data_IF_334334227517
#
_entry.id   IF_334334227517
#
_cell.length_a   1.000
_cell.length_b   1.000
_cell.length_c   1.000
_cell.angle_alpha   90.00
_cell.angle_beta   90.00
_cell.angle_gamma   90.00
#
_symmetry.space_group_name_H-M   'P 1'
#
loop_
_entity.id
_entity.type
_entity.pdbx_description
1 polymer ?
#
# COMPACT_ATOMS: atom_id res chain seq x y z
N UNK A 1 -1.34 -21.86 5.34
CA UNK A 1 0.12 -20.92 4.88
C UNK A 1 -1.46 -19.92 4.76
N UNK A 2 -1.26 -19.06 5.99
CA UNK A 2 -2.05 -17.24 5.77
C UNK A 2 -1.39 -16.85 5.26
N UNK A 3 -1.94 -15.96 4.21
CA UNK A 3 -1.15 -14.72 3.89
C UNK A 3 -1.75 -13.54 5.06
N UNK A 4 -1.53 -13.58 6.01
CA UNK A 4 -2.00 -12.39 6.81
C UNK A 4 -1.07 -11.62 7.48
N UNK A 5 0.46 -11.49 6.03
CA UNK A 5 1.34 -10.36 6.19
C UNK A 5 1.33 -9.82 5.16
N UNK A 6 0.71 -10.15 3.44
CA UNK A 6 0.03 -9.11 2.87
C UNK A 6 -0.64 -8.05 3.06
N UNK A 7 -0.42 -7.41 2.56
CA UNK A 7 -0.92 -6.21 2.32
C UNK A 7 -0.96 -5.40 0.82
N UNK A 8 -1.91 -4.46 0.27
CA UNK A 8 -1.94 -4.23 -0.87
C UNK A 8 -1.95 -2.68 -0.39
N UNK A 9 -0.83 -1.84 -1.62
CA UNK A 9 -0.90 -0.34 -1.24
C UNK A 9 -1.63 0.21 -2.91
N UNK A 10 -2.83 0.94 -2.21
CA UNK A 10 -3.55 1.64 -3.07
C UNK A 10 -3.38 3.44 -3.17
N UNK A 11 -3.11 4.06 -3.93
CA UNK A 11 -2.63 5.51 -4.89
C UNK A 11 -4.16 6.09 -4.59
N UNK A 12 -4.00 6.88 -3.89
CA UNK A 12 -5.23 7.92 -3.55
C UNK A 12 -5.56 8.45 -4.46
N UNK A 13 -5.11 8.81 -5.52
CA UNK A 13 -5.68 10.08 -6.83
C UNK A 13 -6.11 8.61 -7.48
N UNK A 14 -5.46 7.75 -8.26
CA UNK A 14 -5.98 6.75 -9.05
C UNK A 14 -7.19 6.13 -8.93
N UNK A 15 -7.19 5.22 -7.02
CA UNK A 15 -7.32 3.86 -6.51
C UNK A 15 -7.24 2.72 -6.61
N UNK A 16 -5.93 2.98 -7.58
CA UNK A 16 -5.29 1.66 -8.39
C UNK A 16 -4.32 0.94 -7.53
N UNK A 17 -4.69 -0.39 -7.04
CA UNK A 17 -3.54 -0.98 -6.34
C UNK A 17 -2.80 -1.61 -7.43
N UNK A 18 -1.65 -1.26 -7.32
CA UNK A 18 -0.35 -1.69 -8.24
C UNK A 18 0.56 -2.49 -7.03
N UNK A 19 0.55 -2.09 -5.90
CA UNK A 19 1.89 -2.68 -5.21
C UNK A 19 1.10 -3.62 -3.76
N UNK A 20 1.94 -4.99 -3.69
CA UNK A 20 1.87 -5.52 -2.74
C UNK A 20 2.73 -5.40 -1.73
N UNK A 21 2.86 -5.44 -0.66
CA UNK A 21 4.02 -5.23 0.79
C UNK A 21 3.45 -6.65 1.72
N UNK A 22 4.66 -6.58 2.24
CA UNK A 22 4.38 -7.48 3.34
C UNK A 22 4.80 -6.63 4.55
N UNK A 23 3.83 -6.97 5.55
CA UNK A 23 3.71 -5.21 6.90
C UNK A 23 2.93 -7.38 8.32
N UNK A 24 3.99 -6.67 8.92
CA UNK A 24 3.90 -7.52 10.35
C UNK A 24 2.75 -7.28 11.23
N UNK A 25 1.57 -7.35 11.04
CA UNK A 25 0.54 -6.52 11.72
C UNK A 25 0.52 -6.64 13.35
N UNK A 26 1.35 -7.43 13.86
CA UNK A 26 1.77 -7.30 15.29
C UNK A 26 2.78 -6.12 15.95
N UNK A 27 3.49 -5.68 14.56
CA UNK A 27 4.70 -4.65 15.49
C UNK A 27 4.24 -3.71 14.91
N UNK A 28 3.95 -3.59 13.90
CA UNK A 28 2.67 -1.98 13.16
C UNK A 28 1.56 -2.04 13.04
N UNK A 29 1.08 -1.66 13.80
CA UNK A 29 -0.78 -1.16 14.26
C UNK A 29 -1.59 0.27 13.32
N UNK A 30 -0.25 0.56 13.05
CA UNK A 30 -0.25 2.01 12.36
C UNK A 30 -0.49 1.73 10.83
N UNK A 31 -1.26 2.74 10.04
CA UNK A 31 -1.83 2.25 8.50
C UNK A 31 -0.31 3.28 8.25
N UNK A 32 0.08 2.22 7.22
CA UNK A 32 1.36 2.86 6.40
C UNK A 32 0.77 3.81 5.49
N UNK A 33 1.57 5.11 4.90
CA UNK A 33 1.31 6.12 3.88
C UNK A 33 2.81 6.55 3.14
N UNK A 34 2.94 5.68 2.24
CA UNK A 34 3.81 5.25 1.90
C UNK A 34 4.17 6.13 0.22
N UNK A 35 4.83 6.98 -0.23
CA UNK A 35 5.22 7.97 -1.19
C UNK A 35 5.71 7.03 -2.33
N UNK A 36 4.77 6.38 -3.14
CA UNK A 36 5.05 6.00 -4.41
C UNK A 36 5.34 6.49 -5.30
N UNK A 37 5.76 6.02 -6.28
CA UNK A 37 5.30 6.51 -7.78
C UNK A 37 4.39 5.85 -8.51
N UNK A 38 3.04 6.53 -9.00
CA UNK A 38 2.48 5.56 -9.26
C UNK A 38 2.48 5.48 -11.00
N UNK A 39 2.40 4.87 -11.75
CA UNK A 39 2.35 4.43 -13.28
C UNK A 39 1.42 5.25 -13.93
N UNK A 40 0.46 5.20 -13.07
CA UNK A 40 -0.82 5.59 -14.54
C UNK A 40 -1.25 7.26 -13.80
N UNK A 41 -0.79 7.79 -12.76
CA UNK A 41 -0.53 9.69 -12.63
C UNK A 41 0.96 9.75 -13.06
N UNK A 42 1.80 8.65 -13.43
CA UNK A 42 3.29 9.72 -13.65
C UNK A 42 4.23 10.50 -12.49
N UNK A 43 3.44 10.18 -11.61
CA UNK A 43 3.83 11.48 -9.91
C UNK A 43 3.99 10.60 -9.18
N UNK A 44 4.83 11.03 -7.89
CA UNK A 44 4.89 10.12 -6.77
C UNK A 44 3.70 10.82 -5.77
N UNK A 45 2.95 9.90 -5.36
CA UNK A 45 1.38 10.20 -4.84
C UNK A 45 1.93 9.38 -3.11
N UNK A 46 0.87 9.61 -2.35
CA UNK A 46 0.48 8.94 -0.93
C UNK A 46 -0.06 7.79 -1.83
N UNK A 47 -0.09 6.67 -1.17
CA UNK A 47 -0.31 5.41 -1.24
C UNK A 47 -0.79 4.77 0.45
N UNK A 48 -2.22 4.30 0.34
CA UNK A 48 -2.65 4.34 1.60
C UNK A 48 -2.14 2.69 1.61
N UNK A 49 -2.86 1.97 2.66
CA UNK A 49 -3.02 1.05 2.50
C UNK A 49 -3.98 0.24 2.75
N UNK A 50 -4.74 -0.98 2.05
CA UNK A 50 -5.50 -1.78 1.11
C UNK A 50 -5.68 -3.28 1.94
N UNK A 51 -6.52 -3.67 2.27
CA UNK A 51 -6.92 -4.56 3.25
C UNK A 51 -6.17 -5.71 2.69
#
# INVERSE_FOLDING_TARGET
>A
MSQDTLINLECEECKNTGYQSTKNKKTLKNRLLLSKFCKWCRKHTSHKETK
#
